data_IF_090536984907
#
_entry.id   IF_090536984907
#
_cell.length_a   1.000
_cell.length_b   1.000
_cell.length_c   1.000
_cell.angle_alpha   90.00
_cell.angle_beta   90.00
_cell.angle_gamma   90.00
#
_symmetry.space_group_name_H-M   'P 1'
#
loop_
_entity.id
_entity.type
_entity.pdbx_description
1 polymer ?
#
# COMPACT_ATOMS: atom_id res chain seq x y z
N UNK A 1 16.57 -29.15 -7.73
CA UNK A 1 16.63 -27.81 -7.90
C UNK A 1 15.82 -26.77 -7.86
N UNK A 2 15.02 -25.99 -7.05
CA UNK A 2 14.10 -25.30 -7.10
C UNK A 2 14.08 -24.53 -9.28
N UNK A 3 13.01 -24.38 -9.02
CA UNK A 3 12.76 -24.12 -10.83
C UNK A 3 12.86 -22.63 -10.30
N UNK A 4 13.12 -21.56 -9.48
CA UNK A 4 13.49 -20.10 -9.52
C UNK A 4 14.95 -20.15 -9.51
N UNK A 5 15.91 -20.89 -8.47
CA UNK A 5 17.16 -21.16 -8.66
C UNK A 5 17.89 -21.46 -9.76
N UNK A 6 17.64 -22.16 -10.91
CA UNK A 6 17.44 -22.88 -12.03
C UNK A 6 17.41 -21.19 -13.07
N UNK A 7 16.42 -20.65 -13.01
CA UNK A 7 16.33 -19.67 -13.49
C UNK A 7 17.43 -18.10 -13.57
N UNK A 8 17.91 -18.34 -11.76
CA UNK A 8 18.84 -17.20 -11.86
C UNK A 8 20.16 -17.97 -11.99
N UNK A 9 20.25 -18.90 -12.13
CA UNK A 9 22.04 -19.99 -12.36
C UNK A 9 22.78 -19.18 -13.64
N UNK A 10 22.22 -18.29 -14.29
CA UNK A 10 23.21 -17.85 -15.17
C UNK A 10 23.68 -16.12 -14.74
N UNK A 11 23.16 -15.60 -13.29
CA UNK A 11 23.69 -14.89 -12.91
C UNK A 11 25.16 -15.26 -12.65
N UNK A 12 25.27 -16.49 -12.32
CA UNK A 12 26.50 -16.73 -11.24
C UNK A 12 26.33 -16.41 -9.90
N UNK A 13 26.06 -15.93 -9.60
CA UNK A 13 25.68 -15.85 -7.69
C UNK A 13 25.83 -16.94 -6.68
N UNK A 14 26.74 -16.82 -5.59
CA UNK A 14 26.64 -17.75 -4.79
C UNK A 14 25.55 -18.06 -4.52
N UNK A 15 25.54 -19.81 -4.13
CA UNK A 15 24.32 -20.20 -4.16
C UNK A 15 23.67 -20.26 -2.48
N UNK A 16 24.61 -19.34 -1.63
CA UNK A 16 23.99 -18.98 -0.08
C UNK A 16 23.30 -17.87 -0.33
N UNK A 17 23.90 -16.74 -1.22
CA UNK A 17 23.26 -15.43 -1.57
C UNK A 17 21.71 -16.03 -2.34
N UNK A 18 21.42 -16.78 -3.03
CA UNK A 18 20.09 -17.13 -4.32
C UNK A 18 19.62 -17.51 -2.63
N UNK A 19 20.19 -18.37 -1.86
CA UNK A 19 19.03 -18.95 -0.77
C UNK A 19 18.22 -17.90 0.09
N UNK A 20 19.29 -17.22 1.01
CA UNK A 20 19.12 -16.09 1.37
C UNK A 20 17.90 -15.10 0.85
N UNK A 21 17.94 -14.81 -0.63
CA UNK A 21 17.12 -13.66 -1.44
C UNK A 21 15.85 -14.65 -1.40
N UNK A 22 16.10 -15.89 -1.39
CA UNK A 22 14.73 -16.73 -2.13
C UNK A 22 13.92 -16.82 -0.25
N UNK A 23 14.61 -16.93 0.95
CA UNK A 23 13.99 -17.12 2.12
C UNK A 23 13.53 -15.94 2.54
N UNK A 24 13.89 -14.63 1.87
CA UNK A 24 13.59 -13.33 2.07
C UNK A 24 12.02 -12.94 1.66
N UNK A 25 12.37 -13.72 -0.07
CA UNK A 25 11.08 -13.31 -0.42
C UNK A 25 10.11 -13.98 -0.26
N UNK A 26 10.11 -15.62 0.25
CA UNK A 26 8.95 -16.65 1.05
C UNK A 26 8.34 -15.67 1.97
N UNK A 27 9.10 -14.80 2.81
CA UNK A 27 8.58 -14.26 4.03
C UNK A 27 7.64 -12.98 3.58
N UNK A 28 8.11 -12.23 2.64
CA UNK A 28 7.82 -11.39 1.62
C UNK A 28 6.48 -11.84 1.50
N UNK A 29 6.41 -12.66 0.51
CA UNK A 29 5.47 -13.24 -0.60
C UNK A 29 4.22 -13.68 0.76
N UNK A 30 4.43 -14.20 2.01
CA UNK A 30 3.20 -14.58 2.82
C UNK A 30 2.86 -13.21 3.57
N UNK A 31 3.33 -11.87 3.55
CA UNK A 31 3.01 -11.08 4.15
C UNK A 31 1.57 -10.89 3.32
N UNK A 32 0.69 -9.49 4.15
CA UNK A 32 -0.39 -9.14 3.79
C UNK A 32 -0.31 -8.15 2.90
N UNK A 33 -1.23 -8.07 1.86
CA UNK A 33 -0.80 -6.96 0.57
C UNK A 33 -2.13 -5.76 0.52
N UNK A 34 -1.92 -4.84 1.10
CA UNK A 34 -2.35 -3.71 0.99
C UNK A 34 -2.62 -2.75 0.34
N UNK A 35 -4.02 -2.12 -0.05
CA UNK A 35 -4.10 -1.03 -1.40
C UNK A 35 -4.50 0.25 -0.01
N UNK A 36 -4.02 0.98 -0.61
CA UNK A 36 -4.54 2.79 0.02
C UNK A 36 -5.26 3.21 -1.61
N UNK A 37 -6.60 4.38 -0.70
CA UNK A 37 -7.43 5.04 -1.62
C UNK A 37 -7.30 6.74 -0.82
N UNK A 38 -7.65 7.44 -1.47
CA UNK A 38 -7.89 9.00 -1.03
C UNK A 38 -6.62 9.25 0.07
N UNK A 39 -5.22 8.61 0.11
CA UNK A 39 -3.93 9.28 0.75
C UNK A 39 -3.54 10.42 0.21
N UNK A 40 -3.50 10.28 -1.06
CA UNK A 40 -3.06 11.72 -2.12
C UNK A 40 -3.47 13.05 -1.55
N UNK A 41 -4.72 12.99 -1.23
CA UNK A 41 -5.89 14.41 -0.73
C UNK A 41 -5.85 13.96 0.71
N UNK A 42 -5.33 13.61 1.73
CA UNK A 42 -5.51 13.51 3.15
C UNK A 42 -3.97 13.51 4.00
N UNK A 43 -4.37 14.43 5.42
CA UNK A 43 -3.26 15.03 5.78
C UNK A 43 -2.45 13.91 6.06
N UNK A 44 -0.74 14.37 5.84
CA UNK A 44 -0.18 13.59 6.15
C UNK A 44 0.25 12.75 7.77
N UNK A 45 0.19 13.56 8.68
CA UNK A 45 -0.60 12.75 10.54
C UNK A 45 -1.37 12.00 9.85
N UNK A 46 -2.47 12.10 9.41
CA UNK A 46 -3.45 11.13 9.53
C UNK A 46 -3.23 9.94 8.62
N UNK A 47 -2.45 10.30 8.04
CA UNK A 47 -2.39 9.29 6.68
C UNK A 47 -0.51 8.08 7.52
N UNK A 48 -0.44 8.63 7.84
CA UNK A 48 1.46 8.14 8.80
C UNK A 48 0.80 7.27 9.91
N UNK A 49 -0.24 8.39 11.18
CA UNK A 49 -0.64 7.21 12.67
C UNK A 49 -1.12 5.99 11.91
N UNK A 50 -1.84 5.93 10.62
CA UNK A 50 -2.91 4.89 10.43
C UNK A 50 -2.00 3.92 9.85
N UNK A 51 -0.73 4.22 9.32
CA UNK A 51 0.32 3.71 8.15
C UNK A 51 0.27 2.44 9.12
N UNK A 52 1.54 3.48 10.52
CA UNK A 52 2.37 3.63 11.23
C UNK A 52 1.50 2.13 11.98
N UNK A 53 0.15 2.62 12.91
CA UNK A 53 -0.93 1.37 13.33
C UNK A 53 -0.80 0.11 12.60
N UNK A 54 -1.13 0.24 11.21
CA UNK A 54 -1.30 -1.12 10.20
C UNK A 54 0.18 -1.67 10.01
N UNK A 55 1.37 -1.43 10.38
CA UNK A 55 2.86 -1.95 10.02
C UNK A 55 3.33 -2.38 11.38
N UNK A 56 2.80 -2.01 12.46
CA UNK A 56 3.01 -2.43 13.63
C UNK A 56 2.60 -3.51 14.22
N UNK A 57 1.59 -4.03 13.74
CA UNK A 57 1.37 -5.84 14.16
C UNK A 57 1.76 -6.15 13.09
N UNK A 58 2.12 -6.04 11.58
CA UNK A 58 2.26 -6.92 10.78
C UNK A 58 3.28 -6.12 10.07
N UNK A 59 4.50 -6.92 10.51
CA UNK A 59 6.42 -6.89 10.06
C UNK A 59 6.33 -6.91 8.61
N UNK A 60 5.66 -7.38 7.87
CA UNK A 60 5.93 -8.21 6.66
C UNK A 60 4.45 -8.01 6.05
N UNK A 61 4.40 -7.39 4.82
CA UNK A 61 3.32 -7.04 4.40
C UNK A 61 4.41 -5.95 2.48
N UNK A 62 3.34 -5.75 1.59
CA UNK A 62 3.08 -5.82 0.58
C UNK A 62 2.45 -4.42 0.15
N UNK A 63 2.53 -3.30 -0.35
CA UNK A 63 1.83 -1.79 -0.57
C UNK A 63 1.23 -2.71 -1.94
N UNK A 64 0.10 -2.30 -2.52
CA UNK A 64 -0.47 -2.56 -3.70
C UNK A 64 -1.11 -1.30 -3.98
N UNK A 65 -0.06 -0.71 -4.96
CA UNK A 65 -0.36 0.46 -5.73
C UNK A 65 -0.95 0.92 -7.43
N UNK A 66 -1.33 1.79 -7.19
CA UNK A 66 -1.92 2.21 -8.78
C UNK A 66 -0.63 2.71 -9.56
N UNK A 67 0.01 2.25 -10.36
CA UNK A 67 0.98 2.99 -11.33
C UNK A 67 0.61 4.25 -12.43
N UNK A 68 -0.41 5.23 -12.00
CA UNK A 68 -0.67 6.53 -12.56
C UNK A 68 -0.18 7.80 -11.42
N UNK A 69 -0.32 8.59 -12.45
CA UNK A 69 -0.41 10.15 -11.77
C UNK A 69 -1.10 10.43 -10.60
N UNK A 70 -2.24 9.52 -10.41
CA UNK A 70 -3.09 9.95 -9.14
C UNK A 70 -2.86 8.87 -7.97
N UNK A 71 -1.81 8.28 -7.90
CA UNK A 71 -1.43 7.09 -6.96
C UNK A 71 -1.12 7.87 -5.81
N UNK A 72 -1.15 7.40 -4.82
CA UNK A 72 -0.84 8.02 -3.43
C UNK A 72 0.92 7.71 -3.05
N UNK A 73 1.62 9.05 -3.71
CA UNK A 73 2.93 8.41 -4.27
C UNK A 73 3.96 9.17 -3.05
N UNK A 74 3.08 9.67 -1.61
CA UNK A 74 3.81 9.86 -0.39
C UNK A 74 3.82 8.70 0.47
N UNK A 75 2.47 7.74 0.14
CA UNK A 75 2.55 6.44 0.72
C UNK A 75 3.53 5.61 0.64
N UNK A 76 3.74 5.10 -1.22
CA UNK A 76 4.66 4.60 -2.08
C UNK A 76 6.33 5.45 -1.61
N UNK A 77 6.33 6.28 -1.59
CA UNK A 77 7.83 7.01 -1.45
C UNK A 77 8.37 6.38 0.21
N UNK A 78 7.18 6.36 0.89
CA UNK A 78 7.34 6.14 2.57
C UNK A 78 7.88 4.74 2.63
N UNK A 79 6.90 3.95 1.65
CA UNK A 79 6.93 2.46 1.69
C UNK A 79 8.70 1.97 1.21
N UNK A 80 8.59 3.01 0.24
CA UNK A 80 10.18 2.35 -0.15
C UNK A 80 11.03 3.02 0.76
N UNK A 81 11.29 3.87 1.46
CA UNK A 81 12.10 4.34 2.55
C UNK A 81 12.50 3.70 3.69
N UNK A 82 11.05 2.43 3.92
CA UNK A 82 10.92 1.37 5.17
C UNK A 82 11.43 0.25 4.32
N UNK A 83 12.25 0.15 3.51
CA UNK A 83 12.07 -1.58 2.61
C UNK A 83 11.07 -2.43 2.68
N UNK A 84 9.50 -1.79 2.43
CA UNK A 84 8.47 -2.49 2.39
C UNK A 84 8.39 -2.68 1.21
N UNK A 85 8.29 -3.85 0.57
CA UNK A 85 7.66 -4.47 -1.16
C UNK A 85 6.52 -3.56 -1.59
N UNK A 86 6.23 -3.35 -2.81
CA UNK A 86 5.60 -2.62 -3.74
C UNK A 86 5.19 -3.12 -4.39
N UNK A 87 4.27 -3.63 -4.86
CA UNK A 87 3.17 -4.10 -6.31
C UNK A 87 2.30 -3.36 -6.86
N UNK A 88 2.99 -3.05 -8.23
CA UNK A 88 2.13 -1.88 -9.07
C UNK A 88 0.86 -2.61 -9.84
N UNK A 89 -0.25 -2.19 -9.78
CA UNK A 89 -1.33 -2.66 -10.60
C UNK A 89 -1.97 -1.14 -11.68
N UNK A 90 -2.12 -1.65 -12.67
CA UNK A 90 -2.35 -0.95 -13.90
C UNK A 90 -0.91 -0.40 -15.04
N UNK A 91 -1.38 0.79 -15.66
CA UNK A 91 -0.44 0.97 -16.52
C UNK A 91 0.16 2.52 -16.16
N UNK A 92 1.39 3.01 -16.80
CA UNK A 92 1.83 4.38 -16.33
C UNK A 92 1.23 5.35 -17.55
N UNK A 93 0.58 4.74 -18.40
CA UNK A 93 -0.25 5.44 -19.15
C UNK A 93 -2.23 5.74 -18.86
N UNK A 94 -2.40 4.60 -17.66
CA UNK A 94 -3.60 4.88 -17.48
C UNK A 94 -3.75 5.66 -16.78
N UNK A 95 -5.27 5.75 -16.47
CA UNK A 95 -6.10 6.73 -15.80
C UNK A 95 -6.77 5.92 -14.63
N UNK A 96 -7.14 7.01 -13.16
CA UNK A 96 -8.19 6.45 -12.45
C UNK A 96 -9.68 5.62 -12.86
N UNK A 97 -9.57 4.73 -12.37
CA UNK A 97 -11.05 4.10 -13.19
C UNK A 97 -11.61 3.30 -11.69
N UNK A 98 -12.94 2.82 -12.22
CA UNK A 98 -13.58 1.59 -11.21
C UNK A 98 -13.31 0.24 -11.50
N UNK A 99 -12.74 0.17 -12.93
CA UNK A 99 -12.12 -0.94 -13.34
C UNK A 99 -10.53 -1.49 -12.66
N UNK A 100 -9.54 -0.60 -12.48
CA UNK A 100 -8.18 -0.11 -12.20
C UNK A 100 -8.76 -0.33 -10.76
N UNK A 101 -9.74 0.35 -9.34
CA UNK A 101 -9.75 0.11 -8.55
C UNK A 101 -10.06 -1.65 -7.97
N UNK A 102 -11.45 -1.95 -8.78
CA UNK A 102 -11.75 -3.33 -8.96
C UNK A 102 -10.08 -4.34 -8.95
N UNK A 103 -9.35 -4.15 -9.91
CA UNK A 103 -7.84 -4.73 -9.76
C UNK A 103 -7.33 -4.59 -8.69
N UNK A 104 -6.87 -3.48 -8.17
CA UNK A 104 -5.97 -3.23 -7.18
C UNK A 104 -6.73 -4.09 -5.72
N UNK A 105 -8.13 -3.64 -5.56
CA UNK A 105 -8.74 -4.39 -4.38
C UNK A 105 -8.47 -6.14 -4.85
N UNK A 106 -8.69 -6.80 -5.93
CA UNK A 106 -8.80 -8.23 -6.50
C UNK A 106 -7.19 -8.28 -5.93
N UNK A 107 -6.10 -7.86 -6.34
CA UNK A 107 -5.08 -7.99 -5.79
C UNK A 107 -4.34 -7.71 -4.13
N UNK A 108 -5.66 -7.19 -3.31
CA UNK A 108 -5.33 -7.00 -2.18
C UNK A 108 -6.20 -7.65 -1.18
N UNK A 109 -5.00 -8.22 0.36
CA UNK A 109 -5.91 -8.70 1.27
C UNK A 109 -6.93 -8.09 2.11
N UNK A 110 -5.89 -6.47 2.33
CA UNK A 110 -6.85 -5.17 3.30
C UNK A 110 -7.01 -4.18 2.50
N UNK A 111 -7.87 -3.48 2.38
CA UNK A 111 -7.92 -2.21 1.65
C UNK A 111 -8.53 -0.80 2.67
N UNK A 112 -7.21 -0.23 2.64
CA UNK A 112 -7.23 1.18 3.54
C UNK A 112 -8.29 2.29 2.73
N UNK A 113 -8.65 2.91 2.87
CA UNK A 113 -9.51 4.38 2.36
C UNK A 113 -9.49 5.43 3.23
N UNK A 114 -8.93 6.15 2.94
CA UNK A 114 -9.06 7.52 3.39
C UNK A 114 -9.97 8.48 2.64
N UNK A 115 -10.80 8.73 3.54
CA UNK A 115 -12.16 10.23 3.02
C UNK A 115 -12.32 11.28 3.54
N UNK A 116 -12.39 12.39 3.25
CA UNK A 116 -12.94 13.61 4.11
C UNK A 116 -14.35 13.18 4.66
N UNK A 117 -14.54 13.97 5.77
CA UNK A 117 -15.99 13.17 6.07
C UNK A 117 -16.97 14.19 5.73
N UNK A 118 -18.14 13.70 5.50
CA UNK A 118 -19.58 13.84 4.53
C UNK A 118 -19.02 14.20 2.88
N UNK A 119 -17.67 13.74 2.36
CA UNK A 119 -17.55 12.92 1.17
C UNK A 119 -17.89 12.06 1.04
N UNK A 120 -18.54 11.14 -0.36
CA UNK A 120 -18.57 9.86 -0.71
C UNK A 120 -18.10 9.52 -2.12
N UNK A 121 -16.56 9.87 -2.11
CA UNK A 121 -15.69 9.66 -3.55
C UNK A 121 -15.43 8.60 -3.26
N UNK A 122 -15.28 7.41 -2.85
CA UNK A 122 -14.65 6.26 -2.65
C UNK A 122 -15.55 5.26 -2.28
N UNK A 123 -17.09 5.25 -1.71
CA UNK A 123 -18.41 4.13 -1.55
C UNK A 123 -18.22 3.57 -2.71
N UNK A 124 -18.14 3.98 -4.01
CA UNK A 124 -17.53 2.58 -4.87
C UNK A 124 -16.15 1.57 -4.51
N UNK A 125 -15.61 2.20 -3.77
CA UNK A 125 -14.45 0.97 -3.58
C UNK A 125 -14.62 0.51 -2.53
N UNK A 126 -15.54 0.71 -1.10
CA UNK A 126 -15.62 0.13 -0.02
C UNK A 126 -16.79 -0.84 -0.42
N UNK A 127 -18.01 -0.97 -1.11
CA UNK A 127 -18.90 -1.37 -1.85
C UNK A 127 -17.58 -2.52 -2.63
N UNK A 128 -16.70 -2.06 -3.61
CA UNK A 128 -16.55 -3.41 -4.22
C UNK A 128 -15.42 -4.49 -3.30
N UNK A 129 -14.67 -4.14 -2.31
CA UNK A 129 -14.04 -4.26 -1.42
C UNK A 129 -14.60 -5.24 -0.22
N UNK A 130 -16.02 -5.37 -0.24
CA UNK A 130 -17.03 -5.34 0.73
C UNK A 130 -17.48 -7.01 -0.45
N UNK A 131 -18.07 -6.58 -1.42
CA UNK A 131 -18.02 -7.85 -2.09
C UNK A 131 -17.23 -8.59 -2.71
N UNK A 132 -15.89 -7.84 -2.57
CA UNK A 132 -14.73 -8.97 -2.91
C UNK A 132 -14.13 -9.86 -1.39
N UNK A 133 -14.76 -9.72 -0.57
CA UNK A 133 -14.50 -9.93 0.98
C UNK A 133 -12.95 -9.77 2.01
N UNK A 134 -12.84 -8.36 1.33
CA UNK A 134 -11.52 -8.09 2.06
C UNK A 134 -11.12 -7.51 3.48
N UNK A 135 -10.75 -7.07 3.86
CA UNK A 135 -10.48 -6.43 4.82
C UNK A 135 -10.29 -4.87 4.81
N UNK A 136 -11.45 -4.10 5.26
CA UNK A 136 -11.32 -2.78 5.05
C UNK A 136 -11.70 -1.99 6.24
N UNK A 137 -10.40 -0.96 6.40
CA UNK A 137 -10.34 0.05 6.64
C UNK A 137 -10.53 1.72 6.45
N UNK A 138 -11.29 2.06 6.91
CA UNK A 138 -12.21 3.58 6.84
C UNK A 138 -11.54 4.46 7.33
N UNK A 139 -10.76 5.42 7.49
CA UNK A 139 -10.24 6.52 8.09
C UNK A 139 -10.98 8.11 7.22
N UNK A 140 -12.15 8.43 8.36
CA UNK A 140 -12.12 9.85 7.85
C UNK A 140 -11.69 11.16 8.63
N UNK A 141 -11.49 11.55 7.55
CA UNK A 141 -10.33 13.15 8.14
C UNK A 141 -11.75 14.12 7.91
N UNK A 142 -11.15 15.15 9.14
CA UNK A 142 -11.59 17.02 8.32
C UNK A 142 -10.69 17.87 7.89
N UNK A 143 -10.94 18.24 6.60
CA UNK A 143 -10.32 19.74 6.28
C UNK A 143 -10.65 20.37 7.36
N UNK A 144 -9.37 20.43 8.53
CA UNK A 144 -9.07 21.46 9.58
C UNK A 144 -7.74 21.85 9.07
N UNK A 145 -8.14 23.64 8.83
CA UNK A 145 -6.95 24.39 9.03
C UNK A 145 -5.73 24.25 9.86
N UNK A 146 -4.59 24.32 9.83
CA UNK A 146 -3.45 23.88 10.12
C UNK A 146 -3.32 23.50 11.90
N UNK A 147 -3.08 22.52 12.04
CA UNK A 147 -2.45 22.39 13.80
C UNK A 147 -1.85 23.55 14.03
N UNK A 148 -2.09 24.89 14.65
CA UNK A 148 -1.46 25.49 15.38
C UNK A 148 -0.84 24.68 16.09
N UNK A 149 0.05 24.29 16.48
CA UNK A 149 1.46 23.76 17.75
C UNK A 149 1.82 25.15 17.70
N UNK A 150 0.65 25.76 18.85
CA UNK A 150 1.81 26.66 19.53
C UNK A 150 2.91 25.55 20.86
N UNK A 151 3.76 25.46 20.17
CA UNK A 151 4.64 25.31 21.17
C UNK A 151 5.25 26.58 21.88
N UNK A 152 4.56 26.99 22.97
CA UNK A 152 5.08 28.43 24.08
C UNK A 152 6.51 27.58 24.37
N UNK A 153 7.40 28.61 23.91
CA UNK A 153 8.55 28.49 24.59
C UNK A 153 8.42 29.23 25.84
N UNK A 154 8.81 28.25 26.70
CA UNK A 154 9.20 28.51 28.13
C UNK A 154 10.96 28.43 28.44
#
# INVERSE_FOLDING_TARGET
MDPVKRNLAAMGLPERFMDACLERFDVWRAGSRVSVFGAEGAPSDVVGVKLAKLVTPSPTWTLVTACHRQAAWNVHNWALSHFVPVQYVGSPAGRASRALATQLIAASDQVVVFERRREKRFDHVLQAAKQARKRVSLELYDVAGGSASQLSLA
#
